data_IF_015573679881
#
_entry.id   IF_015573679881
#
_cell.length_a   1.000
_cell.length_b   1.000
_cell.length_c   1.000
_cell.angle_alpha   90.00
_cell.angle_beta   90.00
_cell.angle_gamma   90.00
#
_symmetry.space_group_name_H-M   'P 1'
#
loop_
_entity.id
_entity.type
_entity.pdbx_description
1 polymer ?
#
# COMPACT_ATOMS: atom_id res chain seq x y z
N UNK A 1 10.57 -13.61 -28.01
CA UNK A 1 8.88 -12.60 -28.24
C UNK A 1 9.32 -11.30 -28.46
N UNK A 2 9.44 -11.42 -30.11
CA UNK A 2 9.39 -9.81 -30.38
C UNK A 2 7.99 -8.93 -30.59
N UNK A 3 8.07 -8.26 -29.32
CA UNK A 3 7.27 -6.90 -29.23
C UNK A 3 7.66 -6.30 -29.97
N UNK A 4 7.04 -5.53 -31.15
CA UNK A 4 7.20 -4.60 -31.62
C UNK A 4 5.58 -3.91 -31.97
N UNK A 5 5.24 -3.24 -30.71
CA UNK A 5 4.51 -2.16 -30.17
C UNK A 5 4.65 -0.74 -30.56
N UNK A 6 4.43 -0.71 -31.55
CA UNK A 6 4.19 0.87 -31.89
C UNK A 6 3.47 1.58 -31.26
N UNK A 7 3.88 2.66 -30.40
CA UNK A 7 2.93 3.22 -29.55
C UNK A 7 2.23 4.07 -30.58
N UNK A 8 1.02 4.13 -31.07
CA UNK A 8 0.18 5.19 -31.72
C UNK A 8 -0.34 6.12 -30.13
N UNK A 9 0.69 7.52 -30.34
CA UNK A 9 0.18 8.78 -29.56
C UNK A 9 -1.36 8.66 -29.75
N UNK A 10 -2.21 8.39 -28.45
CA UNK A 10 -3.49 8.25 -27.99
C UNK A 10 -3.52 9.75 -27.95
N UNK A 11 -4.06 10.82 -29.02
CA UNK A 11 -4.37 12.13 -27.66
C UNK A 11 -5.74 11.91 -26.75
N UNK A 12 -5.63 12.78 -25.78
CA UNK A 12 -6.89 12.57 -24.93
C UNK A 12 -7.83 13.08 -25.33
N UNK A 13 -8.82 12.68 -25.45
CA UNK A 13 -11.07 13.02 -25.83
C UNK A 13 -11.14 12.87 -24.47
N UNK A 14 -10.64 13.76 -23.29
CA UNK A 14 -11.54 13.66 -22.22
C UNK A 14 -12.47 14.80 -22.13
N UNK A 15 -13.72 15.23 -22.31
CA UNK A 15 -14.92 15.86 -22.04
C UNK A 15 -15.00 16.55 -21.01
N UNK A 16 -13.65 17.96 -20.90
CA UNK A 16 -14.07 18.55 -19.89
C UNK A 16 -15.05 19.21 -18.95
N UNK A 17 -15.93 18.67 -17.49
CA UNK A 17 -16.84 19.12 -17.24
C UNK A 17 -16.34 20.06 -15.69
N UNK A 18 -16.75 21.16 -15.73
CA UNK A 18 -16.10 22.61 -14.94
C UNK A 18 -15.95 21.94 -13.35
N UNK A 19 -16.35 20.89 -13.12
CA UNK A 19 -16.33 19.77 -11.78
C UNK A 19 -14.45 19.69 -12.22
N UNK A 20 -14.13 18.57 -12.74
CA UNK A 20 -12.36 18.97 -13.47
C UNK A 20 -11.66 19.84 -12.86
N UNK A 21 -11.96 21.00 -13.91
CA UNK A 21 -10.91 22.21 -14.03
C UNK A 21 -10.91 22.84 -12.27
N UNK A 22 -11.85 22.79 -11.70
CA UNK A 22 -11.63 23.28 -9.72
C UNK A 22 -11.45 22.18 -9.25
N UNK A 23 -11.03 20.74 -9.41
CA UNK A 23 -10.62 19.70 -8.89
C UNK A 23 -9.11 19.82 -8.76
N UNK A 24 -8.28 20.36 -10.45
CA UNK A 24 -7.47 20.30 -10.64
C UNK A 24 -6.50 21.51 -10.41
N UNK A 25 -6.71 22.77 -9.94
CA UNK A 25 -6.76 23.81 -9.40
C UNK A 25 -6.10 23.55 -8.15
N UNK A 26 -7.21 22.82 -7.16
CA UNK A 26 -6.73 22.53 -6.11
C UNK A 26 -5.54 21.42 -5.36
N UNK A 27 -4.75 20.75 -6.70
CA UNK A 27 -4.36 19.49 -6.47
C UNK A 27 -2.83 20.32 -6.62
N UNK A 28 -1.61 20.36 -5.46
CA UNK A 28 -0.51 20.50 -6.17
C UNK A 28 0.41 19.83 -7.70
N UNK A 29 0.15 21.15 -8.69
CA UNK A 29 1.44 20.48 -10.11
C UNK A 29 2.71 20.46 -9.34
N UNK A 30 3.04 19.72 -10.58
CA UNK A 30 4.40 19.50 -10.58
C UNK A 30 5.53 20.46 -10.63
N UNK A 31 5.55 21.80 -10.92
CA UNK A 31 5.97 23.15 -11.08
C UNK A 31 6.30 23.44 -8.93
N UNK A 32 4.95 23.49 -8.43
CA UNK A 32 5.11 23.77 -6.86
C UNK A 32 5.97 23.10 -6.38
N UNK A 33 6.18 21.49 -6.92
CA UNK A 33 6.98 20.93 -5.97
C UNK A 33 8.48 21.22 -6.13
N UNK A 34 8.08 21.34 -8.25
CA UNK A 34 9.63 21.55 -8.57
C UNK A 34 10.77 22.95 -8.07
N UNK A 35 9.77 23.73 -8.24
CA UNK A 35 9.97 25.17 -7.34
C UNK A 35 10.82 24.80 -5.72
N UNK A 36 9.99 24.05 -5.04
CA UNK A 36 10.26 23.50 -3.55
C UNK A 36 11.68 22.56 -3.53
N UNK A 37 12.06 21.87 -4.53
CA UNK A 37 13.41 20.88 -4.74
C UNK A 37 14.49 21.83 -4.71
N UNK A 38 14.23 23.11 -5.65
CA UNK A 38 15.15 23.73 -6.12
C UNK A 38 15.89 24.72 -5.29
N UNK A 39 15.12 24.99 -3.74
CA UNK A 39 15.61 25.16 -2.88
C UNK A 39 16.24 24.24 -2.26
N UNK A 40 16.48 22.91 -2.09
CA UNK A 40 16.73 21.48 -1.40
C UNK A 40 18.68 21.68 -1.64
N UNK A 41 19.16 21.90 -0.25
CA UNK A 41 20.66 21.21 -1.02
C UNK A 41 20.38 19.65 -1.38
N UNK A 42 21.18 19.02 -2.05
CA UNK A 42 21.32 18.32 -2.42
C UNK A 42 22.30 17.58 -1.92
N UNK A 43 23.41 17.55 -1.69
CA UNK A 43 24.41 17.25 -0.56
C UNK A 43 23.87 16.99 1.02
N UNK A 44 22.76 17.40 1.25
CA UNK A 44 22.09 17.07 2.78
C UNK A 44 20.62 16.66 2.47
N UNK A 45 20.36 15.61 1.27
CA UNK A 45 18.95 15.73 1.25
C UNK A 45 18.89 14.24 2.16
N UNK A 46 17.97 13.98 3.07
CA UNK A 46 17.44 12.90 4.15
C UNK A 46 16.13 12.12 3.55
N UNK A 47 16.02 11.14 3.65
CA UNK A 47 14.88 10.39 3.62
C UNK A 47 13.84 10.49 4.70
N UNK A 48 12.61 10.65 4.74
CA UNK A 48 11.46 10.48 5.93
C UNK A 48 10.32 9.85 5.64
N UNK A 49 9.74 9.23 6.59
CA UNK A 49 8.95 8.45 6.28
C UNK A 49 7.84 8.86 7.51
N UNK A 50 6.25 8.15 7.45
CA UNK A 50 5.84 7.87 8.97
C UNK A 50 6.36 6.14 9.32
N UNK A 51 6.52 6.80 11.18
CA UNK A 51 7.33 5.51 11.56
C UNK A 51 6.40 4.66 11.97
N UNK A 52 5.93 3.27 10.94
CA UNK A 52 4.70 2.55 10.79
C UNK A 52 4.88 1.86 9.97
N UNK A 53 4.55 0.37 10.27
CA UNK A 53 4.42 -0.28 8.68
C UNK A 53 6.04 -0.92 8.57
N UNK A 54 6.37 -0.55 7.51
CA UNK A 54 7.30 -0.48 6.66
C UNK A 54 8.38 0.70 6.24
N UNK A 55 8.35 1.17 7.97
CA UNK A 55 9.20 2.55 8.06
C UNK A 55 11.00 1.78 8.54
N UNK A 56 11.24 0.86 8.64
CA UNK A 56 12.43 -0.25 9.24
C UNK A 56 12.97 -0.08 7.95
N UNK A 57 12.70 -0.74 6.79
CA UNK A 57 12.73 -0.94 5.35
C UNK A 57 13.12 -0.16 4.66
N UNK A 58 12.72 0.67 4.74
CA UNK A 58 12.96 2.25 4.03
C UNK A 58 13.56 2.84 4.48
N UNK A 59 13.77 2.54 6.24
CA UNK A 59 15.21 2.84 7.12
C UNK A 59 16.64 2.58 6.39
N UNK A 60 16.34 1.27 6.62
CA UNK A 60 17.78 0.35 5.85
C UNK A 60 17.87 0.57 4.52
N UNK A 61 17.07 0.66 3.36
CA UNK A 61 17.59 1.17 2.43
C UNK A 61 17.87 2.62 1.97
N UNK A 62 17.51 3.73 3.01
CA UNK A 62 17.85 4.37 2.81
C UNK A 62 19.52 4.97 3.64
N UNK A 63 19.76 4.26 4.85
CA UNK A 63 21.23 4.40 4.88
C UNK A 63 21.95 3.58 4.58
N UNK A 64 21.79 2.23 3.32
CA UNK A 64 22.55 1.25 2.47
C UNK A 64 22.92 2.50 1.21
N UNK A 65 21.78 3.48 0.79
CA UNK A 65 22.21 4.13 -0.03
C UNK A 65 22.71 5.77 0.44
N UNK A 66 22.68 5.46 1.70
CA UNK A 66 24.07 6.58 2.13
C UNK A 66 22.99 7.69 3.01
N UNK A 67 21.75 7.99 2.66
CA UNK A 67 20.73 8.79 2.87
C UNK A 67 20.90 8.60 4.86
N UNK A 68 20.71 9.82 5.45
CA UNK A 68 20.32 9.79 6.55
C UNK A 68 18.97 9.54 6.95
N UNK A 69 18.34 9.35 7.95
CA UNK A 69 16.92 8.81 7.60
C UNK A 69 15.90 9.55 9.29
N UNK A 70 14.39 9.90 8.63
CA UNK A 70 13.89 10.79 9.73
C UNK A 70 12.91 10.12 10.12
N UNK A 71 12.50 9.20 11.04
CA UNK A 71 11.08 8.63 11.13
C UNK A 71 10.20 9.27 12.28
N UNK A 72 9.36 10.03 11.54
CA UNK A 72 8.57 10.72 12.78
C UNK A 72 7.35 10.06 13.09
N UNK A 73 7.56 9.52 14.53
CA UNK A 73 7.05 8.74 15.40
C UNK A 73 5.41 9.33 16.16
N UNK A 74 4.38 8.54 16.35
CA UNK A 74 3.42 8.78 16.59
C UNK A 74 4.01 9.07 18.42
N UNK A 75 3.09 9.78 19.34
CA UNK A 75 4.22 8.90 20.81
C UNK A 75 3.65 8.03 21.40
N UNK A 76 4.62 7.27 22.26
CA UNK A 76 4.12 6.28 22.81
C UNK A 76 4.52 4.97 21.70
N UNK A 77 4.73 5.27 20.60
CA UNK A 77 5.16 4.12 19.92
C UNK A 77 6.43 4.61 19.06
N UNK A 78 7.28 5.42 19.86
CA UNK A 78 8.71 5.88 19.09
C UNK A 78 9.88 5.01 19.61
N UNK A 79 9.96 4.39 20.47
CA UNK A 79 10.55 3.30 21.21
C UNK A 79 11.31 2.94 20.11
N UNK A 80 10.91 1.78 19.29
CA UNK A 80 11.76 1.18 18.13
C UNK A 80 12.54 1.78 17.35
N UNK A 81 11.88 3.43 16.94
CA UNK A 81 13.13 4.38 16.57
C UNK A 81 13.61 4.79 16.54
N UNK A 82 12.99 5.16 17.88
CA UNK A 82 14.19 6.43 18.93
C UNK A 82 15.55 5.65 19.81
N UNK A 83 15.09 4.24 19.99
CA UNK A 83 16.07 3.17 21.27
C UNK A 83 16.97 2.00 20.43
N UNK A 84 16.07 1.11 19.88
CA UNK A 84 16.32 0.05 19.57
C UNK A 84 16.94 0.28 17.95
N UNK A 85 16.28 0.94 16.78
CA UNK A 85 16.96 0.93 15.65
C UNK A 85 17.85 2.35 15.29
N UNK A 86 17.69 2.94 16.58
CA UNK A 86 18.97 4.20 16.56
C UNK A 86 19.86 3.87 15.73
N UNK A 87 20.29 4.80 15.14
CA UNK A 87 21.76 4.55 14.06
C UNK A 87 22.87 4.91 15.50
N UNK A 88 24.03 3.96 15.19
CA UNK A 88 25.17 4.49 15.73
C UNK A 88 26.37 4.48 14.79
N UNK A 89 27.09 5.32 14.82
CA UNK A 89 27.88 5.69 14.35
C UNK A 89 29.53 5.71 14.74
N UNK A 90 30.44 5.38 13.73
CA UNK A 90 32.01 5.71 14.59
C UNK A 90 32.36 6.91 14.64
N UNK A 91 33.64 6.99 14.83
CA UNK A 91 34.24 8.69 14.94
C UNK A 91 34.57 9.24 13.55
N UNK A 92 34.88 8.09 12.31
CA UNK A 92 34.29 8.11 11.11
C UNK A 92 33.19 8.62 10.37
N UNK A 93 31.81 8.29 11.07
CA UNK A 93 30.68 8.34 10.80
C UNK A 93 30.51 7.15 10.24
N UNK A 94 31.18 6.10 10.35
CA UNK A 94 30.42 4.64 9.37
C UNK A 94 29.59 4.45 10.64
N UNK A 95 28.20 4.00 9.43
CA UNK A 95 27.37 3.65 10.64
C UNK A 95 27.71 1.74 11.67
N UNK A 96 27.70 1.66 12.38
CA UNK A 96 28.00 0.30 13.36
C UNK A 96 26.82 -0.17 13.81
N UNK A 97 25.75 0.63 13.53
CA UNK A 97 24.12 -0.37 13.66
C UNK A 97 23.26 0.90 13.82
N UNK A 98 21.89 0.07 13.68
CA UNK A 98 20.65 0.84 13.41
C UNK A 98 20.54 1.66 12.18
N UNK A 99 19.57 1.86 12.24
CA UNK A 99 19.01 2.68 11.10
C UNK A 99 18.16 3.43 10.91
N UNK A 100 18.03 4.21 12.01
CA UNK A 100 17.03 5.72 11.90
C UNK A 100 17.94 6.65 12.99
N UNK A 101 18.35 7.42 11.76
CA UNK A 101 19.33 8.66 12.35
C UNK A 101 18.58 9.63 13.31
N UNK A 102 17.11 10.15 12.93
CA UNK A 102 16.51 10.89 13.92
C UNK A 102 15.12 10.18 14.01
N UNK A 103 14.25 10.20 14.97
CA UNK A 103 13.41 10.25 15.17
C UNK A 103 12.41 11.58 15.88
N UNK A 104 11.84 11.99 15.44
CA UNK A 104 10.43 13.38 15.71
C UNK A 104 9.29 12.55 16.32
N UNK A 105 8.74 12.84 17.86
CA UNK A 105 7.64 12.10 18.02
C UNK A 105 6.52 13.45 18.16
N UNK A 106 5.59 13.07 17.21
CA UNK A 106 4.54 13.72 17.18
C UNK A 106 3.44 13.38 18.39
N UNK A 107 1.91 14.28 18.35
CA UNK A 107 0.67 13.81 19.06
C UNK A 107 0.32 12.31 18.32
N UNK A 108 0.30 12.44 16.87
CA UNK A 108 -0.36 11.89 15.94
C UNK A 108 0.31 11.52 14.80
N UNK A 109 -0.01 10.53 13.69
CA UNK A 109 0.92 10.29 12.59
C UNK A 109 0.16 11.47 11.42
N UNK A 110 -1.10 12.28 11.92
CA UNK A 110 -1.83 12.77 10.71
C UNK A 110 -0.97 14.25 11.15
N UNK A 111 -0.51 14.76 12.02
CA UNK A 111 0.40 16.02 12.04
C UNK A 111 1.70 15.84 11.35
N UNK A 112 2.09 15.40 10.49
CA UNK A 112 2.74 15.08 9.35
C UNK A 112 2.14 15.99 8.44
N UNK A 113 0.94 16.22 8.40
CA UNK A 113 0.28 17.09 7.64
C UNK A 113 0.24 18.46 7.86
N UNK A 114 0.75 18.89 9.32
CA UNK A 114 0.28 20.29 9.61
C UNK A 114 1.71 21.21 8.90
N UNK A 115 1.66 22.33 8.14
CA UNK A 115 1.88 22.76 7.47
C UNK A 115 3.84 23.36 8.30
N UNK A 116 3.42 24.03 9.57
CA UNK A 116 4.76 23.48 10.25
C UNK A 116 5.54 22.70 10.38
N UNK A 117 5.18 21.36 10.31
CA UNK A 117 5.96 20.22 10.33
C UNK A 117 6.68 20.03 8.70
N UNK A 118 5.94 20.18 7.59
CA UNK A 118 5.95 20.33 6.19
C UNK A 118 7.18 21.35 6.36
N UNK A 119 6.90 22.29 6.82
CA UNK A 119 8.45 23.52 6.71
C UNK A 119 9.34 23.04 7.23
N UNK A 120 9.69 22.78 8.54
CA UNK A 120 9.87 21.63 9.04
C UNK A 120 11.19 20.34 8.21
N UNK A 121 10.33 19.73 7.69
CA UNK A 121 10.45 18.94 6.77
C UNK A 121 10.97 19.61 5.18
N UNK A 122 10.90 20.13 4.66
CA UNK A 122 11.89 21.29 3.83
C UNK A 122 12.78 21.88 4.42
N UNK A 123 13.12 22.55 4.95
CA UNK A 123 14.46 23.14 6.18
C UNK A 123 15.52 21.46 6.10
N UNK A 124 15.01 20.80 6.36
CA UNK A 124 15.82 19.41 6.48
C UNK A 124 16.24 18.57 5.47
N UNK A 125 15.84 18.79 3.91
CA UNK A 125 15.83 18.41 2.87
C UNK A 125 15.68 17.15 2.46
N UNK A 126 14.22 16.66 3.07
CA UNK A 126 13.51 15.58 3.02
C UNK A 126 12.65 15.13 2.10
N UNK A 127 13.13 13.73 1.38
CA UNK A 127 12.37 13.63 0.49
C UNK A 127 11.66 12.67 1.46
N UNK A 128 10.07 12.80 1.17
CA UNK A 128 9.54 11.63 2.00
C UNK A 128 8.94 10.51 0.69
N UNK A 129 8.72 9.48 1.59
CA UNK A 129 9.21 8.37 0.85
C UNK A 129 7.33 7.48 2.10
N UNK A 130 6.47 7.55 0.96
CA UNK A 130 4.87 7.28 1.25
C UNK A 130 4.66 6.10 1.79
N UNK A 131 4.66 5.03 2.86
CA UNK A 131 4.27 4.17 3.07
C UNK A 131 2.59 3.76 3.31
N UNK A 132 1.96 2.42 3.51
CA UNK A 132 0.70 2.04 3.77
C UNK A 132 0.41 3.33 5.12
N UNK A 133 1.34 2.96 6.45
CA UNK A 133 0.92 4.15 7.22
C UNK A 133 0.43 5.48 7.04
N UNK A 134 1.17 6.31 6.11
CA UNK A 134 0.81 7.59 5.81
C UNK A 134 -0.88 7.62 4.96
N UNK A 135 -0.73 6.96 3.98
CA UNK A 135 -1.99 6.76 3.44
C UNK A 135 -3.32 6.23 4.19
N UNK A 136 -2.87 5.54 5.48
CA UNK A 136 -4.14 5.17 6.56
C UNK A 136 -4.08 6.37 7.81
N UNK A 137 -3.47 7.33 7.82
CA UNK A 137 -3.17 8.25 8.67
C UNK A 137 -3.98 9.43 8.43
N UNK A 138 -3.14 9.89 6.60
CA UNK A 138 -3.83 10.98 5.61
C UNK A 138 -4.71 11.23 4.41
N UNK A 139 -5.44 11.83 4.30
CA UNK A 139 -6.48 11.43 3.09
C UNK A 139 -5.33 12.01 1.73
N UNK A 140 -6.00 10.78 1.07
CA UNK A 140 -5.36 10.86 -0.14
C UNK A 140 -5.45 12.27 -1.01
N UNK A 141 -6.57 13.13 -0.73
CA UNK A 141 -6.98 14.35 -1.32
C UNK A 141 -6.26 15.30 -0.54
N UNK A 142 -5.68 15.00 0.48
CA UNK A 142 -5.12 16.16 1.58
C UNK A 142 -3.14 16.21 0.92
N UNK A 143 -3.08 15.04 0.87
CA UNK A 143 -1.58 14.33 0.22
C UNK A 143 -1.57 15.33 -0.97
N UNK A 144 -2.57 14.83 -1.88
CA UNK A 144 -2.33 15.06 -3.31
C UNK A 144 -2.50 17.11 -3.14
N UNK A 145 -3.55 17.38 -2.59
CA UNK A 145 -3.98 19.10 -2.43
C UNK A 145 -2.89 20.06 -1.62
N UNK A 146 -2.28 19.29 0.08
CA UNK A 146 -1.94 20.00 0.92
C UNK A 146 -0.71 20.01 1.12
N UNK A 147 -0.21 18.57 0.88
CA UNK A 147 1.42 18.02 1.67
C UNK A 147 2.87 18.43 0.66
N UNK A 148 2.74 20.12 0.63
CA UNK A 148 4.10 20.58 -0.03
C UNK A 148 5.44 19.90 0.75
N UNK A 149 5.46 18.80 0.63
CA UNK A 149 7.01 17.80 0.35
C UNK A 149 7.36 17.01 -0.69
N UNK A 150 8.32 16.96 -0.92
CA UNK A 150 8.84 16.14 -2.10
C UNK A 150 8.59 14.53 -1.70
N UNK A 151 7.64 14.07 -2.92
CA UNK A 151 7.46 12.43 -2.54
C UNK A 151 8.14 11.78 -3.74
N UNK A 152 8.69 10.60 -3.04
CA UNK A 152 9.70 9.85 -3.81
C UNK A 152 8.34 8.69 -4.44
N UNK A 153 8.65 8.54 -5.84
CA UNK A 153 7.85 8.27 -6.58
C UNK A 153 6.12 8.61 -6.81
N UNK A 154 5.30 8.34 -7.50
CA UNK A 154 4.20 9.33 -8.23
C UNK A 154 2.77 9.26 -6.90
N UNK A 155 3.01 10.80 -6.51
CA UNK A 155 2.06 11.21 -5.74
C UNK A 155 0.75 10.70 -5.94
N UNK A 156 0.02 11.16 -7.48
CA UNK A 156 -0.97 10.82 -7.88
C UNK A 156 -1.38 9.25 -8.07
N UNK A 157 -0.34 8.11 -8.05
CA UNK A 157 -0.58 6.94 -8.10
C UNK A 157 -1.24 6.42 -6.97
N UNK A 158 -0.53 7.03 -5.67
CA UNK A 158 -1.55 6.77 -4.49
C UNK A 158 -3.03 6.41 -4.55
N UNK A 159 -3.65 7.16 -5.31
CA UNK A 159 -4.85 6.66 -5.69
C UNK A 159 -5.32 5.63 -6.17
N UNK A 160 -4.24 5.14 -7.24
CA UNK A 160 -4.53 4.02 -7.65
C UNK A 160 -4.58 2.65 -6.95
N UNK A 161 -4.95 2.87 -5.40
CA UNK A 161 -5.06 1.42 -4.53
C UNK A 161 -6.40 1.78 -4.38
N UNK A 162 -7.14 3.02 -4.41
CA UNK A 162 -8.74 2.91 -3.75
C UNK A 162 -9.61 2.34 -4.75
N UNK A 163 -10.15 1.48 -4.09
CA UNK A 163 -11.37 0.82 -4.90
C UNK A 163 -12.86 1.44 -5.52
N UNK A 164 -12.83 2.83 -4.49
CA UNK A 164 -13.68 3.56 -5.00
C UNK A 164 -13.51 4.21 -6.57
N UNK A 165 -12.54 4.32 -6.78
CA UNK A 165 -12.24 5.22 -7.93
C UNK A 165 -12.33 4.45 -9.77
N UNK A 166 -12.90 5.54 -10.36
CA UNK A 166 -12.46 4.64 -11.14
C UNK A 166 -11.98 4.23 -12.42
N UNK A 167 -10.68 4.66 -11.89
CA UNK A 167 -9.51 4.27 -12.80
C UNK A 167 -8.56 3.37 -11.78
N UNK A 168 -9.17 2.80 -10.92
CA UNK A 168 -8.64 2.10 -9.91
C UNK A 168 -7.53 1.00 -10.20
N UNK A 169 -6.92 0.09 -9.80
CA UNK A 169 -5.84 -0.90 -9.70
C UNK A 169 -6.46 -1.82 -10.90
N UNK A 170 -8.27 -2.59 -11.18
CA UNK A 170 -8.34 -3.13 -12.05
C UNK A 170 -8.55 -2.63 -13.15
N UNK A 171 -8.71 -1.19 -12.98
CA UNK A 171 -8.58 -0.68 -14.28
C UNK A 171 -7.13 -0.56 -15.25
N UNK A 172 -6.11 -0.68 -14.35
CA UNK A 172 -4.57 -0.55 -14.31
C UNK A 172 -4.23 -1.50 -15.16
N UNK A 173 -4.61 -3.22 -14.84
CA UNK A 173 -4.87 -4.35 -14.71
C UNK A 173 -5.37 -5.12 -16.39
N UNK A 174 -6.35 -4.10 -16.53
CA UNK A 174 -7.44 -4.37 -17.37
C UNK A 174 -6.54 -3.89 -19.12
N UNK A 175 -6.08 -2.76 -18.43
CA UNK A 175 -5.21 -1.67 -19.67
C UNK A 175 -3.67 -2.74 -19.79
N UNK A 176 -2.95 -3.37 -19.24
CA UNK A 176 -1.82 -3.57 -19.05
C UNK A 176 -2.26 -5.07 -19.71
N UNK A 177 -3.61 -5.11 -19.86
CA UNK A 177 -3.55 -6.63 -20.20
C UNK A 177 -3.42 -8.07 -19.51
N UNK A 178 -3.49 -7.52 -18.40
CA UNK A 178 -3.20 -8.92 -16.90
C UNK A 178 -4.01 -9.37 -16.49
N UNK A 179 -4.24 -10.57 -16.13
CA UNK A 179 -5.46 -11.33 -15.84
C UNK A 179 -5.67 -11.16 -14.51
N UNK A 180 -6.60 -11.35 -13.79
CA UNK A 180 -7.34 -10.96 -12.70
C UNK A 180 -8.96 -11.38 -12.29
N UNK A 181 -8.81 -11.83 -11.22
CA UNK A 181 -10.00 -12.60 -10.60
C UNK A 181 -11.70 -12.11 -11.62
N UNK A 182 -12.27 -12.71 -11.99
CA UNK A 182 -13.52 -12.73 -12.43
C UNK A 182 -14.76 -11.93 -11.77
N UNK A 183 -15.00 -11.03 -11.89
CA UNK A 183 -16.36 -10.32 -10.85
C UNK A 183 -17.74 -10.83 -11.14
N UNK A 184 -18.51 -10.94 -10.13
CA UNK A 184 -19.56 -11.36 -10.04
C UNK A 184 -20.35 -10.00 -9.89
N UNK A 185 -21.39 -9.75 -10.64
CA UNK A 185 -22.29 -8.24 -10.44
C UNK A 185 -23.37 -8.51 -9.43
N UNK A 186 -23.91 -9.77 -9.69
CA UNK A 186 -24.75 -9.91 -8.54
C UNK A 186 -24.66 -10.59 -7.65
N UNK A 187 -25.07 -10.45 -6.36
CA UNK A 187 -24.92 -11.91 -5.32
C UNK A 187 -25.87 -13.11 -5.86
N UNK A 188 -26.64 -12.89 -6.18
CA UNK A 188 -27.56 -14.12 -6.92
C UNK A 188 -27.13 -15.29 -7.88
N UNK A 189 -25.82 -14.02 -8.28
CA UNK A 189 -25.08 -15.53 -9.40
C UNK A 189 -24.28 -16.42 -8.98
N UNK A 190 -23.69 -16.18 -7.57
CA UNK A 190 -23.10 -16.86 -6.49
C UNK A 190 -23.17 -18.22 -6.52
N UNK A 191 -22.57 -19.17 -7.45
CA UNK A 191 -22.22 -20.49 -7.54
C UNK A 191 -20.61 -21.21 -7.14
N UNK A 192 -20.46 -20.30 -7.08
CA UNK A 192 -18.48 -20.98 -6.55
C UNK A 192 -18.55 -20.27 -5.60
N UNK A 193 -17.05 -20.14 -4.89
CA UNK A 193 -16.15 -19.62 -3.82
C UNK A 193 -15.98 -18.36 -4.47
N UNK A 194 -16.60 -17.59 -3.39
CA UNK A 194 -15.95 -15.70 -3.76
C UNK A 194 -15.20 -15.12 -2.85
N UNK A 195 -14.67 -14.11 -3.28
CA UNK A 195 -14.36 -13.06 -1.63
C UNK A 195 -15.01 -12.15 -2.27
N UNK A 196 -15.80 -11.63 -1.08
CA UNK A 196 -16.67 -9.99 -1.33
C UNK A 196 -15.45 -9.48 -0.52
N UNK A 197 -14.65 -8.05 -1.64
CA UNK A 197 -14.32 -7.17 -1.00
C UNK A 197 -14.68 -6.08 -0.39
N UNK A 198 -15.30 -5.30 0.52
CA UNK A 198 -15.78 -4.14 0.91
C UNK A 198 -15.14 -2.85 0.72
N UNK A 199 -15.55 -1.69 0.65
CA UNK A 199 -14.83 -0.35 0.50
C UNK A 199 -14.49 0.00 1.68
N UNK A 200 -15.13 0.05 2.72
CA UNK A 200 -14.49 0.54 4.04
C UNK A 200 -15.02 -0.91 5.21
N UNK A 201 -14.24 -1.13 5.80
CA UNK A 201 -14.36 -1.55 7.47
C UNK A 201 -14.43 -0.71 8.24
N UNK A 202 -15.48 -0.47 9.22
CA UNK A 202 -15.37 0.19 10.29
C UNK A 202 -14.98 -0.51 11.88
N UNK A 203 -14.75 -1.76 11.88
CA UNK A 203 -14.09 -2.32 13.19
C UNK A 203 -13.27 -3.15 12.96
N UNK A 204 -12.05 -3.63 13.14
CA UNK A 204 -11.64 -4.89 13.76
C UNK A 204 -11.41 -5.72 12.26
N UNK A 205 -11.62 -5.40 11.07
CA UNK A 205 -10.97 -5.85 10.02
C UNK A 205 -10.26 -5.03 9.45
N UNK A 206 -9.04 -5.36 9.27
CA UNK A 206 -7.94 -4.91 9.02
C UNK A 206 -7.82 -4.97 6.98
N UNK A 207 -8.50 -5.63 6.74
CA UNK A 207 -9.16 -5.68 5.31
C UNK A 207 -10.71 -6.08 5.47
N UNK A 208 -11.73 -5.03 4.57
CA UNK A 208 -13.14 -5.83 4.85
C UNK A 208 -13.27 -6.68 3.87
N UNK A 209 -13.16 -7.70 4.03
CA UNK A 209 -13.67 -9.25 3.10
C UNK A 209 -14.09 -10.17 3.48
N UNK A 210 -14.82 -10.91 2.98
CA UNK A 210 -15.22 -12.01 3.67
C UNK A 210 -15.47 -13.44 2.52
N UNK A 211 -15.61 -14.39 2.78
CA UNK A 211 -16.01 -15.52 1.55
C UNK A 211 -17.07 -16.29 1.96
N UNK A 212 -17.70 -16.63 0.54
CA UNK A 212 -19.07 -17.79 0.87
C UNK A 212 -19.28 -18.42 -0.77
N UNK A 213 -19.90 -19.28 -0.87
CA UNK A 213 -19.96 -20.24 -1.78
C UNK A 213 -21.43 -20.19 -2.69
N UNK A 214 -22.21 -19.28 -2.10
CA UNK A 214 -23.68 -19.23 -2.47
C UNK A 214 -24.66 -17.87 -2.16
N UNK A 215 -25.54 -17.39 -2.88
CA UNK A 215 -25.93 -16.64 -2.16
C UNK A 215 -26.74 -16.95 -1.18
N UNK A 216 -26.91 -17.28 -0.34
CA UNK A 216 -27.59 -17.98 0.98
C UNK A 216 -26.35 -17.86 2.13
N UNK A 217 -24.82 -18.35 1.82
CA UNK A 217 -23.96 -18.08 2.28
C UNK A 217 -23.57 -16.48 2.39
N UNK A 218 -24.27 -15.23 1.58
CA UNK A 218 -23.52 -14.19 1.31
C UNK A 218 -24.30 -13.51 2.27
N UNK A 219 -26.16 -13.82 2.45
CA UNK A 219 -27.10 -12.96 3.27
C UNK A 219 -26.77 -13.47 4.31
N UNK A 220 -26.58 -14.84 4.92
CA UNK A 220 -26.23 -15.28 6.36
C UNK A 220 -25.08 -14.22 6.68
N UNK A 221 -23.74 -14.60 5.60
CA UNK A 221 -22.46 -13.52 6.48
C UNK A 221 -22.59 -12.30 6.42
N UNK A 222 -23.40 -11.69 5.40
CA UNK A 222 -23.77 -9.69 5.52
C UNK A 222 -24.73 -9.14 6.56
N UNK A 223 -25.29 -10.25 7.04
CA UNK A 223 -26.45 -9.83 8.06
C UNK A 223 -26.06 -10.18 9.35
N UNK A 224 -24.71 -11.07 9.63
CA UNK A 224 -24.34 -11.09 10.62
C UNK A 224 -23.29 -9.29 10.59
N UNK A 225 -22.55 -9.89 9.72
CA UNK A 225 -21.47 -8.29 9.89
C UNK A 225 -22.22 -7.13 9.64
N UNK A 226 -23.22 -6.55 8.88
CA UNK A 226 -24.64 -5.64 9.60
C UNK A 226 -24.48 -5.45 10.60
N UNK A 227 -25.30 -6.94 11.34
CA UNK A 227 -25.97 -6.64 13.17
C UNK A 227 -24.85 -6.05 14.09
N UNK A 228 -23.62 -6.94 13.76
CA UNK A 228 -22.41 -6.59 14.63
C UNK A 228 -21.91 -5.11 14.34
N UNK A 229 -22.43 -4.53 13.63
CA UNK A 229 -21.85 -3.18 13.57
C UNK A 229 -20.26 -3.04 13.11
N UNK A 230 -19.72 -4.23 11.99
CA UNK A 230 -18.90 -4.24 11.54
C UNK A 230 -18.68 -3.37 10.11
N UNK A 231 -19.82 -3.65 9.34
CA UNK A 231 -20.43 -2.87 7.89
C UNK A 231 -21.25 -2.35 8.59
N UNK A 232 -21.46 -1.23 7.38
CA UNK A 232 -22.68 -0.58 7.01
C UNK A 232 -23.38 -0.85 5.70
N UNK A 233 -24.25 -0.66 5.23
CA UNK A 233 -25.30 -0.87 3.91
C UNK A 233 -24.42 -0.44 2.53
N UNK A 234 -24.11 0.33 3.14
CA UNK A 234 -23.34 1.32 1.46
C UNK A 234 -22.20 0.60 1.61
N UNK A 235 -21.40 0.02 2.06
CA UNK A 235 -19.98 -0.58 2.34
C UNK A 235 -20.50 -2.10 1.51
N UNK A 236 -21.52 -2.61 1.65
CA UNK A 236 -21.96 -4.00 1.27
C UNK A 236 -22.49 -3.71 -0.28
N UNK A 237 -23.57 -2.69 -0.19
CA UNK A 237 -23.73 -2.19 -1.57
C UNK A 237 -22.29 -1.75 -2.97
N UNK A 238 -21.61 -0.87 -2.16
CA UNK A 238 -20.24 -1.13 -3.14
C UNK A 238 -19.38 -2.06 -3.25
N UNK A 239 -19.81 -3.66 -2.64
CA UNK A 239 -18.84 -4.92 -2.20
C UNK A 239 -18.31 -5.27 -4.09
N UNK A 240 -16.47 -5.32 -3.93
CA UNK A 240 -16.89 -6.16 -5.39
C UNK A 240 -16.41 -7.98 -5.27
N UNK A 241 -17.61 -8.09 -5.57
CA UNK A 241 -17.72 -10.04 -5.44
C UNK A 241 -17.04 -10.23 -6.73
N UNK A 242 -15.39 -11.41 -6.59
CA UNK A 242 -14.97 -11.46 -7.35
C UNK A 242 -14.64 -13.41 -7.29
N UNK A 243 -14.64 -14.04 -8.07
CA UNK A 243 -13.70 -15.28 -7.59
C UNK A 243 -12.87 -15.58 -6.91
N UNK A 244 -12.55 -16.14 -6.38
CA UNK A 244 -11.94 -16.75 -4.97
C UNK A 244 -10.56 -17.61 -5.55
N UNK A 245 -9.40 -17.24 -5.82
CA UNK A 245 -8.33 -18.06 -6.83
C UNK A 245 -7.76 -18.02 -5.54
N UNK A 246 -7.16 -19.83 -5.68
CA UNK A 246 -6.86 -20.92 -4.61
C UNK A 246 -5.51 -21.35 -4.89
N UNK A 247 -4.64 -20.69 -3.70
CA UNK A 247 -2.92 -20.83 -4.07
C UNK A 247 -2.39 -20.16 -3.15
N UNK A 248 -0.95 -20.30 -3.20
CA UNK A 248 -0.09 -19.51 -2.55
C UNK A 248 0.08 -18.13 -2.98
N UNK A 249 0.42 -17.24 -2.05
CA UNK A 249 0.08 -15.56 -2.55
C UNK A 249 1.22 -14.87 -2.45
N UNK A 250 2.11 -14.84 -3.77
CA UNK A 250 3.62 -14.35 -4.05
C UNK A 250 3.33 -12.76 -4.40
N UNK A 251 3.85 -11.82 -4.16
CA UNK A 251 4.45 -10.21 -4.58
C UNK A 251 5.82 -10.50 -5.19
N UNK A 252 5.45 -10.05 -6.30
CA UNK A 252 6.56 -9.71 -7.35
C UNK A 252 6.93 -8.09 -7.40
N UNK A 253 7.92 -7.50 -6.48
CA UNK A 253 8.78 -6.41 -6.06
C UNK A 253 9.46 -5.94 -7.48
N UNK A 254 9.22 -4.58 -7.74
CA UNK A 254 9.51 -3.92 -8.90
C UNK A 254 9.92 -2.75 -8.79
N UNK A 255 10.59 -2.44 -9.55
CA UNK A 255 11.25 -1.02 -9.16
C UNK A 255 11.23 -0.02 -11.02
N UNK A 256 10.40 0.89 -11.56
CA UNK A 256 10.38 1.65 -12.45
C UNK A 256 11.44 2.91 -12.11
N UNK A 257 12.13 2.79 -13.11
CA UNK A 257 13.08 4.10 -13.06
C UNK A 257 12.62 4.85 -14.32
N UNK A 258 12.29 5.79 -14.39
CA UNK A 258 11.77 6.72 -15.26
C UNK A 258 13.67 7.26 -16.25
N UNK A 259 14.40 7.53 -15.14
CA UNK A 259 15.79 7.99 -15.69
C UNK A 259 16.51 7.25 -15.84
N UNK A 260 16.14 5.64 -16.18
CA UNK A 260 16.93 4.34 -17.20
C UNK A 260 16.88 4.18 -18.44
N UNK A 261 17.81 4.16 -19.28
CA UNK A 261 17.83 3.63 -20.66
C UNK A 261 16.01 2.92 -20.97
N UNK A 262 15.48 3.40 -22.31
CA UNK A 262 14.42 2.56 -22.47
C UNK A 262 14.98 0.90 -22.82
N UNK A 263 13.75 0.47 -22.14
CA UNK A 263 14.34 -0.85 -22.20
C UNK A 263 14.86 -1.79 -20.76
N UNK A 264 15.30 -0.67 -20.24
CA UNK A 264 15.79 -1.41 -18.68
C UNK A 264 15.21 -0.14 -17.64
N UNK A 265 14.11 0.11 -17.49
CA UNK A 265 13.24 0.72 -17.13
C UNK A 265 12.62 0.45 -16.28
N UNK A 266 12.55 -1.03 -16.11
CA UNK A 266 11.85 -2.38 -15.19
C UNK A 266 12.48 -2.96 -14.71
N UNK A 267 12.99 -3.34 -13.19
CA UNK A 267 13.66 -3.67 -12.84
C UNK A 267 12.69 -4.96 -11.58
N UNK A 268 13.32 -6.51 -11.79
CA UNK A 268 12.57 -7.10 -10.41
C UNK A 268 13.30 -7.14 -9.36
N UNK A 269 12.43 -6.52 -8.09
CA UNK A 269 13.57 -6.06 -7.12
C UNK A 269 14.02 -7.45 -6.45
N UNK A 270 12.75 -8.32 -6.04
CA UNK A 270 12.59 -9.67 -5.53
C UNK A 270 11.20 -10.47 -5.75
N UNK A 271 11.19 -11.64 -4.93
CA UNK A 271 9.37 -12.20 -4.66
C UNK A 271 9.82 -12.37 -2.72
N UNK A 272 8.06 -12.12 -2.65
CA UNK A 272 8.05 -12.57 -1.39
C UNK A 272 6.83 -13.20 -1.30
N UNK A 273 6.75 -14.40 -0.17
CA UNK A 273 5.36 -14.96 0.18
C UNK A 273 4.77 -14.46 1.07
N UNK A 274 3.92 -13.86 0.80
CA UNK A 274 2.52 -13.57 1.90
C UNK A 274 1.77 -14.59 2.66
N UNK A 275 2.41 -14.48 3.83
CA UNK A 275 1.75 -15.42 5.07
C UNK A 275 0.84 -15.09 6.14
N UNK A 276 -0.11 -15.82 6.43
CA UNK A 276 -1.29 -16.04 7.57
C UNK A 276 -1.42 -16.78 8.67
N UNK A 277 -0.72 -16.32 9.99
CA UNK A 277 -0.85 -16.82 11.12
C UNK A 277 -1.84 -18.22 11.20
N UNK A 278 -2.97 -17.99 11.89
CA UNK A 278 -3.95 -19.09 11.84
C UNK A 278 -4.24 -19.53 10.77
N UNK A 279 -4.31 -18.85 9.42
CA UNK A 279 -4.45 -20.02 8.02
C UNK A 279 -3.08 -21.08 8.06
N UNK A 280 -2.21 -20.85 8.49
CA UNK A 280 -0.98 -21.35 8.31
C UNK A 280 -0.94 -22.27 8.67
N UNK A 281 -1.24 -22.32 10.59
CA UNK A 281 -1.64 -23.10 11.53
C UNK A 281 -2.49 -23.94 11.29
N UNK A 282 -3.76 -23.70 10.41
CA UNK A 282 -5.08 -24.71 10.19
C UNK A 282 -5.00 -25.86 8.67
N UNK A 283 -3.71 -25.36 7.93
CA UNK A 283 -3.79 -25.85 7.03
C UNK A 283 -2.53 -27.23 7.22
N UNK A 284 -1.77 -26.45 7.85
CA UNK A 284 -0.73 -27.57 8.27
C UNK A 284 -1.51 -29.52 9.18
N UNK A 285 -2.45 -29.24 9.89
CA UNK A 285 -3.81 -29.68 10.23
C UNK A 285 -3.87 -30.82 8.86
N UNK A 286 -4.20 -31.81 9.39
CA UNK A 286 -4.70 -33.18 8.34
C UNK A 286 -6.47 -33.09 8.65
N UNK A 287 -7.07 -33.06 7.35
CA UNK A 287 -8.52 -32.64 7.45
C UNK A 287 -8.95 -33.37 8.24
N UNK A 288 -8.98 -34.50 8.92
CA UNK A 288 -9.72 -35.30 10.08
C UNK A 288 -9.33 -34.61 11.40
N UNK A 289 -8.31 -33.97 11.19
CA UNK A 289 -8.05 -33.13 12.76
C UNK A 289 -8.63 -31.85 12.45
N UNK A 290 -9.04 -31.24 11.64
CA UNK A 290 -9.46 -30.30 11.08
C UNK A 290 -10.93 -30.26 12.08
N UNK A 291 -11.59 -30.92 11.36
CA UNK A 291 -12.94 -31.56 11.13
C UNK A 291 -13.12 -31.82 12.93
N UNK A 292 -12.16 -32.13 13.77
CA UNK A 292 -12.18 -32.13 15.32
C UNK A 292 -12.22 -30.94 15.99
N UNK A 293 -12.02 -30.19 15.84
CA UNK A 293 -11.48 -28.68 16.05
C UNK A 293 -12.91 -27.99 16.54
N UNK A 294 -12.98 -27.53 17.86
CA UNK A 294 -14.17 -26.47 18.25
C UNK A 294 -14.37 -25.54 17.16
N UNK A 295 -15.85 -25.39 17.12
CA UNK A 295 -16.61 -24.69 15.97
C UNK A 295 -16.06 -22.73 15.69
N UNK A 296 -15.42 -22.26 17.05
CA UNK A 296 -14.60 -21.32 16.91
C UNK A 296 -13.31 -21.07 16.18
N UNK A 297 -12.91 -22.64 15.81
CA UNK A 297 -11.44 -22.66 15.54
C UNK A 297 -11.97 -23.37 14.05
N UNK A 298 -12.99 -23.53 13.51
CA UNK A 298 -12.85 -24.31 12.20
C UNK A 298 -12.80 -23.66 11.21
N UNK A 299 -12.69 -22.18 11.05
CA UNK A 299 -12.72 -21.25 10.51
C UNK A 299 -11.41 -19.99 11.03
N UNK A 300 -10.06 -20.02 10.25
CA UNK A 300 -8.85 -19.55 10.61
C UNK A 300 -9.49 -17.45 10.20
N UNK A 301 -9.00 -16.97 11.14
CA UNK A 301 -9.03 -15.39 10.89
C UNK A 301 -7.70 -15.61 9.68
N UNK A 302 -8.32 -14.97 8.34
CA UNK A 302 -7.45 -14.15 7.16
C UNK A 302 -6.31 -13.02 7.87
N UNK A 303 -5.60 -13.42 8.63
CA UNK A 303 -4.68 -11.93 9.17
C UNK A 303 -3.23 -12.17 8.73
N UNK A 304 -2.98 -11.49 8.30
CA UNK A 304 -1.94 -10.93 7.48
C UNK A 304 -0.37 -10.94 8.57
N UNK A 305 0.51 -11.85 8.77
CA UNK A 305 1.27 -11.32 10.17
C UNK A 305 2.47 -11.32 9.44
N UNK A 306 2.97 -11.33 8.01
CA UNK A 306 4.08 -10.69 7.37
C UNK A 306 4.52 -11.16 6.20
N UNK A 307 5.52 -11.15 5.52
CA UNK A 307 6.09 -11.46 4.34
C UNK A 307 7.38 -11.78 4.46
N UNK A 308 8.16 -13.06 3.65
CA UNK A 308 9.04 -14.10 3.51
C UNK A 308 9.61 -13.83 2.22
N UNK A 309 11.14 -13.63 2.33
CA UNK A 309 11.65 -13.87 0.64
C UNK A 309 11.31 -15.38 0.41
N UNK A 310 11.18 -15.41 -0.60
CA UNK A 310 10.81 -16.49 -1.16
C UNK A 310 11.35 -16.69 -2.48
N UNK A 311 12.17 -18.09 -3.21
CA UNK A 311 12.28 -18.58 -4.45
C UNK A 311 11.50 -19.20 -5.29
N UNK A 312 11.49 -18.78 -6.34
CA UNK A 312 10.12 -18.99 -7.31
C UNK A 312 11.01 -19.94 -8.38
N UNK A 313 10.53 -20.99 -9.15
CA UNK A 313 11.35 -21.32 -10.21
C UNK A 313 11.53 -19.86 -11.55
N UNK A 314 12.47 -19.73 -12.13
CA UNK A 314 12.44 -18.68 -12.97
C UNK A 314 10.89 -18.97 -14.04
N UNK A 315 10.68 -20.41 -14.81
CA UNK A 315 10.38 -20.10 -15.88
C UNK A 315 8.58 -19.72 -15.38
N UNK A 316 8.21 -19.20 -13.73
CA UNK A 316 7.22 -18.46 -13.66
C UNK A 316 7.57 -16.72 -13.12
N UNK A 317 8.48 -16.90 -13.81
CA UNK A 317 8.29 -15.28 -13.75
C UNK A 317 8.49 -14.47 -15.47
N UNK A 318 8.44 -15.35 -16.30
CA UNK A 318 8.11 -15.33 -17.65
C UNK A 318 6.54 -15.10 -17.89
#
# INVERSE_FOLDING_TARGET
WNCNASIETVSPMVSKTEVDEKVLRTMLQRDDIAAIIEEYDRMKLRIGMTASHSALDICDGGIEEGFPTVAYCQEGREQTYSQYFKTKRSSSGRVLRGMVDKAIVLPSFNDVMAESMQAEMRKRNVVYIPNRSFTSYSTIEDVENTFKVPLFGSRNMLRMEERTEEQDYYWILDKAGLPYPEAIENPEDIDCLVIVKLHHAQKKLERGFFTCASYQEYQEKSQILLKDGIIDQSSLDGARIEKYVIGPVFNLNFFYSPLAEPGEQLELLGVDWRFESSLDGHVRLPAPQQMTMPDHQKIPEMTVVGHNTATIRESLLE
#
